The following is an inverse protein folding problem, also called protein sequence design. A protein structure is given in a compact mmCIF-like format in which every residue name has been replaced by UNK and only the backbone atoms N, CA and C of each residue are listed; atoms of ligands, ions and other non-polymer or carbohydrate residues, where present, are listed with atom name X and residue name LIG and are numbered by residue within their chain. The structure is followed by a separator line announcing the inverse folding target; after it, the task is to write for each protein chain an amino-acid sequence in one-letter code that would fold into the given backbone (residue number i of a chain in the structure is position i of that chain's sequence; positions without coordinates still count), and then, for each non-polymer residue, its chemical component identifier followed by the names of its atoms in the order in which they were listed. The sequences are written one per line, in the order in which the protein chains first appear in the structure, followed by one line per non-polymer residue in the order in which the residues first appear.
data_IF_724270322516
#
_entry.id   IF_724270322516
#
_cell.length_a   1.000
_cell.length_b   1.000
_cell.length_c   1.000
_cell.angle_alpha   90.00
_cell.angle_beta   90.00
_cell.angle_gamma   90.00
#
_symmetry.space_group_name_H-M   'P 1'
#
loop_
_entity.id
_entity.type
_entity.pdbx_description
1 polymer ?
#
# COMPACT_ATOMS: atom_id res chain seq x y z
N UNK A 1 12.31 -35.60 65.95
CA UNK A 1 12.46 -33.93 65.83
C UNK A 1 12.57 -33.92 64.45
N UNK A 2 13.63 -34.89 63.50
CA UNK A 2 14.13 -34.51 62.04
C UNK A 2 12.50 -33.90 61.11
N UNK A 3 11.42 -34.67 61.44
CA UNK A 3 10.20 -34.36 60.45
C UNK A 3 9.84 -33.06 60.88
N UNK A 4 10.01 -32.27 62.23
CA UNK A 4 9.12 -30.93 62.60
C UNK A 4 9.82 -30.01 61.43
N UNK A 5 11.46 -30.16 62.11
CA UNK A 5 12.22 -29.28 61.40
C UNK A 5 11.57 -28.90 59.94
N UNK A 6 11.92 -30.29 59.30
CA UNK A 6 11.44 -30.61 57.91
C UNK A 6 9.92 -30.18 57.18
N UNK A 7 8.77 -30.48 57.90
CA UNK A 7 7.43 -29.28 58.21
C UNK A 7 7.63 -28.05 58.21
N UNK A 8 8.47 -27.40 58.91
CA UNK A 8 8.74 -26.06 59.03
C UNK A 8 9.27 -25.31 58.07
N UNK A 9 10.20 -25.95 57.29
CA UNK A 9 10.92 -25.57 56.31
C UNK A 9 10.19 -25.56 54.73
N UNK A 10 9.41 -26.58 54.83
CA UNK A 10 8.22 -27.01 53.53
C UNK A 10 7.01 -25.83 53.43
N UNK A 11 7.23 -24.95 54.54
CA UNK A 11 5.63 -24.50 55.58
C UNK A 11 6.20 -22.89 55.12
N UNK A 12 7.96 -22.66 55.11
CA UNK A 12 8.04 -21.20 54.79
C UNK A 12 8.56 -21.37 53.48
N UNK A 13 8.71 -22.39 52.97
CA UNK A 13 9.11 -22.29 51.36
C UNK A 13 7.73 -22.45 50.82
N UNK A 14 6.52 -22.61 51.63
CA UNK A 14 4.98 -22.66 50.65
C UNK A 14 5.02 -21.20 50.79
N UNK A 15 5.16 -20.12 51.91
CA UNK A 15 4.74 -18.99 52.13
C UNK A 15 5.50 -18.28 50.97
N UNK A 16 7.33 -18.76 51.16
CA UNK A 16 8.01 -17.90 49.69
C UNK A 16 7.77 -17.86 48.39
N UNK A 17 7.23 -19.17 48.04
CA UNK A 17 6.37 -19.20 46.56
C UNK A 17 5.42 -18.72 46.37
N UNK A 18 4.21 -18.47 47.49
CA UNK A 18 3.23 -17.63 47.77
C UNK A 18 3.05 -16.01 47.72
N UNK A 19 4.22 -15.47 48.34
CA UNK A 19 4.64 -14.20 47.83
C UNK A 19 5.33 -13.88 47.22
N UNK A 20 6.06 -14.42 46.14
CA UNK A 20 6.75 -14.49 44.80
C UNK A 20 5.34 -14.54 43.63
N UNK A 21 4.01 -15.76 43.92
CA UNK A 21 3.26 -15.79 43.33
C UNK A 21 2.31 -14.58 43.03
N UNK A 22 2.21 -14.28 43.90
CA UNK A 22 1.56 -12.89 44.64
C UNK A 22 2.02 -11.86 43.91
N UNK A 23 3.23 -11.39 44.27
CA UNK A 23 4.45 -10.14 43.55
C UNK A 23 4.05 -10.32 41.95
N UNK A 24 4.47 -11.62 41.49
CA UNK A 24 4.36 -11.41 40.05
C UNK A 24 2.85 -11.27 39.28
N UNK A 25 1.98 -12.17 40.23
CA UNK A 25 0.84 -11.16 39.20
C UNK A 25 0.34 -10.13 39.36
N UNK A 26 0.43 -9.22 40.48
CA UNK A 26 0.43 -8.10 41.18
C UNK A 26 1.40 -7.40 40.29
N UNK A 27 2.80 -7.74 39.29
CA UNK A 27 3.41 -7.06 38.60
C UNK A 27 2.77 -7.48 37.50
N UNK A 28 1.96 -8.55 36.37
CA UNK A 28 1.04 -8.47 35.72
C UNK A 28 0.12 -7.69 35.25
N UNK A 29 -0.88 -7.68 36.69
CA UNK A 29 -1.68 -6.76 36.62
C UNK A 29 -1.56 -5.05 36.93
N UNK A 30 -0.14 -4.77 37.09
CA UNK A 30 -0.06 -3.22 37.05
C UNK A 30 0.26 -3.71 35.66
N UNK A 31 1.38 -3.96 34.98
CA UNK A 31 1.89 -4.04 33.09
C UNK A 31 0.80 -3.83 32.53
N UNK A 32 -0.57 -4.53 32.61
CA UNK A 32 -1.88 -4.86 32.19
C UNK A 32 -2.20 -2.87 32.05
N UNK A 33 -2.59 -2.84 33.40
CA UNK A 33 -3.34 -1.70 34.11
C UNK A 33 -2.71 -0.41 33.12
N UNK A 34 -1.07 -0.04 33.72
CA UNK A 34 -0.39 1.21 32.91
C UNK A 34 0.06 1.04 31.94
N UNK A 35 -0.06 -0.12 31.26
CA UNK A 35 0.72 -0.58 29.66
C UNK A 35 0.17 -1.15 28.69
N UNK A 36 -0.51 -2.26 28.86
CA UNK A 36 -1.20 -2.81 28.08
C UNK A 36 -2.91 -2.08 27.33
N UNK A 37 -3.43 -1.31 28.76
CA UNK A 37 -5.02 -0.85 28.19
C UNK A 37 -4.31 0.11 27.81
N UNK A 38 -3.90 0.96 28.23
CA UNK A 38 -3.83 2.46 27.68
C UNK A 38 -3.05 2.61 25.93
N UNK A 39 -2.22 1.72 25.97
CA UNK A 39 -1.71 1.22 24.57
C UNK A 39 -3.02 1.09 23.67
N UNK A 40 -3.92 0.18 24.21
CA UNK A 40 -4.88 -0.26 23.02
C UNK A 40 -6.05 0.54 22.94
N UNK A 41 -5.98 1.58 23.93
CA UNK A 41 -6.66 2.77 23.74
C UNK A 41 -6.49 3.78 22.71
N UNK A 42 -4.77 4.00 22.84
CA UNK A 42 -4.13 4.64 21.61
C UNK A 42 -3.99 4.18 20.08
N UNK A 43 -3.96 2.83 19.96
CA UNK A 43 -3.99 2.66 19.05
C UNK A 43 -5.52 2.47 18.43
N UNK A 44 -6.34 2.15 19.10
CA UNK A 44 -8.10 1.86 18.79
C UNK A 44 -8.25 3.82 18.69
N UNK A 45 -7.79 4.97 19.04
CA UNK A 45 -7.86 6.19 18.53
C UNK A 45 -7.38 6.19 17.69
N UNK A 46 -6.19 5.27 17.04
CA UNK A 46 -5.13 5.78 16.03
C UNK A 46 -6.11 6.61 14.68
N UNK A 47 -5.53 7.24 13.77
CA UNK A 47 -6.11 7.66 12.32
C UNK A 47 -4.85 7.79 11.55
N UNK A 48 -4.82 6.88 10.75
CA UNK A 48 -4.00 7.01 9.77
C UNK A 48 -4.32 7.68 8.43
N UNK A 49 -3.80 8.68 7.76
CA UNK A 49 -3.97 9.49 6.78
C UNK A 49 -2.44 8.78 5.53
N UNK A 50 -2.88 8.57 4.12
CA UNK A 50 -2.20 8.09 3.65
C UNK A 50 -2.21 9.36 2.14
N UNK A 51 -1.40 9.56 1.79
CA UNK A 51 -0.79 10.84 0.13
C UNK A 51 -0.06 10.00 -0.29
N UNK A 52 -0.36 9.48 -1.73
CA UNK A 52 0.42 9.03 -2.46
C UNK A 52 1.02 9.69 -3.60
N UNK A 53 2.56 10.05 -3.06
CA UNK A 53 3.33 10.89 -4.12
C UNK A 53 3.62 9.99 -5.31
N UNK A 54 4.13 9.15 -5.42
CA UNK A 54 4.42 9.10 -6.72
C UNK A 54 3.77 7.20 -7.04
N UNK A 55 3.77 6.26 -7.87
CA UNK A 55 3.66 4.89 -7.68
C UNK A 55 4.81 5.07 -9.23
N UNK A 56 6.04 4.15 -8.86
CA UNK A 56 6.53 3.39 -10.03
C UNK A 56 6.51 2.11 -10.74
N UNK A 57 5.98 2.25 -11.99
CA UNK A 57 6.13 0.88 -12.26
C UNK A 57 7.08 0.34 -13.72
N UNK A 58 7.33 -1.31 -12.97
CA UNK A 58 8.73 -1.30 -14.39
C UNK A 58 8.56 -2.60 -14.51
N UNK A 59 8.95 -3.15 -15.66
CA UNK A 59 8.90 -4.59 -15.77
C UNK A 59 9.99 -5.13 -14.22
N UNK A 60 9.77 -6.38 -14.13
CA UNK A 60 10.29 -7.53 -13.55
C UNK A 60 11.01 -8.67 -14.72
N UNK A 61 9.81 -8.91 -15.24
CA UNK A 61 9.82 -10.05 -16.32
C UNK A 61 8.76 -9.98 -17.21
N UNK A 62 8.99 -10.99 -17.92
CA UNK A 62 7.56 -11.10 -19.19
C UNK A 62 6.27 -10.79 -18.52
N UNK A 63 5.69 -11.66 -17.62
CA UNK A 63 4.99 -11.48 -16.80
C UNK A 63 4.52 -10.61 -15.36
N UNK A 64 5.87 -10.07 -14.70
CA UNK A 64 5.26 -9.63 -13.60
C UNK A 64 6.06 -8.07 -14.10
N UNK A 65 5.24 -7.08 -12.97
CA UNK A 65 5.60 -5.78 -12.81
C UNK A 65 6.07 -5.85 -11.31
N UNK A 66 7.41 -4.75 -11.21
CA UNK A 66 7.42 -4.50 -10.12
C UNK A 66 6.73 -3.05 -9.40
N UNK A 67 6.03 -2.98 -8.28
CA UNK A 67 5.56 -2.04 -8.32
C UNK A 67 6.21 -1.20 -6.78
N UNK A 68 6.92 0.72 -7.60
CA UNK A 68 7.43 0.55 -6.35
C UNK A 68 6.26 2.55 -5.76
N UNK A 69 5.75 2.26 -4.72
CA UNK A 69 4.88 3.54 -4.43
C UNK A 69 5.03 4.09 -3.39
N UNK A 70 5.75 5.54 -3.38
CA UNK A 70 5.99 6.36 -2.45
C UNK A 70 4.81 7.52 -2.13
N UNK A 71 4.53 6.87 -0.52
CA UNK A 71 3.61 7.58 0.34
C UNK A 71 3.80 8.29 1.19
N UNK A 72 3.24 9.74 1.27
CA UNK A 72 3.36 10.57 2.88
C UNK A 72 2.18 10.10 3.92
N UNK A 73 2.94 9.56 5.04
CA UNK A 73 1.52 9.00 5.99
C UNK A 73 1.69 10.10 7.12
N UNK A 74 0.70 10.07 7.77
CA UNK A 74 0.09 10.74 9.01
C UNK A 74 -0.46 10.16 9.67
N UNK A 75 0.15 9.82 11.14
CA UNK A 75 -0.42 9.24 12.01
C UNK A 75 -0.65 9.61 13.36
N UNK A 76 -2.02 10.03 14.12
CA UNK A 76 -2.58 10.73 14.93
C UNK A 76 -3.38 9.79 15.65
N UNK A 77 -3.08 10.46 17.39
CA UNK A 77 -3.75 9.49 17.82
C UNK A 77 -4.64 10.83 18.90
N UNK A 78 -5.35 10.05 19.35
CA UNK A 78 -6.29 11.14 20.60
C UNK A 78 -5.24 10.76 22.20
N UNK A 79 -4.70 9.77 22.57
CA UNK A 79 -4.58 9.39 23.23
C UNK A 79 -2.86 8.85 23.55
N UNK A 80 -2.32 9.68 24.80
CA UNK A 80 -0.72 9.65 24.71
C UNK A 80 -0.49 8.16 25.73
N UNK A 81 -0.07 6.82 25.09
CA UNK A 81 0.59 6.06 25.87
C UNK A 81 2.70 6.68 26.17
N UNK A 82 2.37 6.00 27.53
CA UNK A 82 4.11 6.69 28.05
C UNK A 82 5.05 5.72 27.32
N UNK A 83 4.79 5.06 26.37
CA UNK A 83 5.93 3.23 25.91
C UNK A 83 6.21 3.32 24.76
N UNK A 84 6.95 2.45 24.19
CA UNK A 84 7.00 2.03 22.76
C UNK A 84 6.35 2.20 22.07
N UNK A 85 6.11 2.73 20.80
CA UNK A 85 5.09 2.67 20.00
C UNK A 85 4.72 1.37 19.19
N UNK A 86 4.11 1.83 18.42
CA UNK A 86 3.46 0.40 17.31
C UNK A 86 4.29 0.26 16.28
N UNK A 87 4.23 -0.47 16.08
CA UNK A 87 5.17 -1.12 14.33
C UNK A 87 3.67 -0.96 13.35
N UNK A 88 4.20 -0.43 12.55
CA UNK A 88 3.23 -0.41 11.53
C UNK A 88 3.97 -0.96 10.06
N UNK A 89 3.15 -2.02 9.55
CA UNK A 89 3.47 -2.87 8.87
C UNK A 89 2.48 -2.93 6.98
N UNK A 90 2.81 -2.15 6.19
CA UNK A 90 2.08 -2.96 4.84
C UNK A 90 2.79 -4.44 4.50
N UNK A 91 1.91 -5.79 4.11
CA UNK A 91 2.24 -6.87 4.04
C UNK A 91 1.42 -6.87 2.70
N UNK A 92 1.64 -8.04 1.82
CA UNK A 92 1.59 -8.65 0.90
C UNK A 92 2.02 -9.89 0.72
N UNK A 93 0.67 -10.64 0.19
CA UNK A 93 1.12 -12.25 0.38
C UNK A 93 2.01 -12.89 1.51
N UNK A 94 1.54 -12.51 2.58
CA UNK A 94 2.50 -12.56 4.07
C UNK A 94 3.87 -12.17 3.81
N UNK A 95 4.25 -11.00 3.35
CA UNK A 95 5.70 -10.25 3.30
C UNK A 95 5.38 -8.90 3.47
N UNK A 96 6.12 -8.59 4.33
CA UNK A 96 6.41 -6.89 4.73
C UNK A 96 6.96 -6.35 3.26
N UNK A 97 5.99 -5.32 3.06
CA UNK A 97 6.47 -4.92 1.59
C UNK A 97 6.65 -3.07 1.51
N UNK A 98 6.50 -3.17 3.37
CA UNK A 98 6.65 -1.22 3.79
C UNK A 98 6.54 -1.73 5.42
N UNK A 99 7.34 -0.55 6.11
CA UNK A 99 7.11 -0.60 7.36
C UNK A 99 7.55 1.10 7.68
N UNK A 100 6.96 0.92 8.72
CA UNK A 100 6.69 2.59 9.86
C UNK A 100 6.76 2.11 11.21
N UNK A 101 8.05 2.47 11.71
CA UNK A 101 8.33 2.35 12.94
C UNK A 101 7.72 3.57 14.06
N UNK A 102 7.24 3.59 15.08
CA UNK A 102 6.79 4.47 15.97
C UNK A 102 7.54 4.52 16.96
N UNK A 103 8.52 5.42 17.57
CA UNK A 103 9.35 5.00 18.42
C UNK A 103 8.42 5.59 19.79
N UNK A 104 8.04 6.11 20.12
CA UNK A 104 6.97 6.50 20.84
C UNK A 104 5.57 7.10 20.98
N UNK A 105 4.34 6.94 21.59
CA UNK A 105 2.93 7.47 20.90
C UNK A 105 3.18 8.69 21.78
N UNK A 106 3.52 9.52 22.33
CA UNK A 106 4.07 11.07 22.66
C UNK A 106 3.87 12.25 22.12
N UNK A 107 3.74 12.15 20.59
CA UNK A 107 3.68 13.40 19.71
C UNK A 107 3.28 12.68 17.85
N UNK A 108 2.70 13.11 17.25
CA UNK A 108 1.91 12.66 16.18
C UNK A 108 3.18 12.37 15.07
N UNK A 109 2.84 11.44 14.27
CA UNK A 109 4.17 11.16 13.22
C UNK A 109 3.34 11.91 11.96
N UNK A 110 3.86 13.23 11.56
CA UNK A 110 3.63 13.96 10.32
C UNK A 110 4.67 13.75 9.20
N UNK A 111 3.73 13.51 7.93
CA UNK A 111 4.75 13.62 6.72
C UNK A 111 5.78 12.76 6.57
N UNK A 112 5.85 11.31 7.29
CA UNK A 112 6.58 9.86 7.44
C UNK A 112 6.36 10.12 6.00
N UNK A 113 7.87 9.19 5.27
CA UNK A 113 7.75 8.98 3.48
C UNK A 113 7.95 7.49 3.86
N UNK A 114 7.28 6.86 3.74
CA UNK A 114 6.88 5.26 3.62
C UNK A 114 6.88 4.59 1.88
N UNK A 115 8.21 3.56 1.49
CA UNK A 115 8.09 3.19 0.34
C UNK A 115 7.70 1.67 0.37
N UNK A 116 6.56 1.52 -0.23
CA UNK A 116 5.90 0.29 -0.45
C UNK A 116 6.69 -0.40 -1.78
N UNK A 117 7.30 -1.92 -1.66
CA UNK A 117 7.60 -2.35 -3.02
C UNK A 117 7.36 -3.64 -3.01
N UNK A 118 6.47 -3.86 -4.08
CA UNK A 118 6.21 -5.47 -4.50
C UNK A 118 6.31 -5.79 -5.87
N UNK A 119 5.88 -7.17 -5.95
CA UNK A 119 5.67 -7.31 -7.39
C UNK A 119 4.76 -8.17 -7.59
N UNK A 120 4.31 -7.74 -8.70
CA UNK A 120 2.77 -8.32 -9.10
C UNK A 120 2.64 -9.00 -10.47
N UNK A 121 1.75 -9.98 -10.70
CA UNK A 121 1.56 -10.75 -11.80
C UNK A 121 -0.05 -11.12 -12.16
N UNK A 122 -0.03 -11.00 -13.28
CA UNK A 122 -1.54 -11.00 -14.31
C UNK A 122 -2.76 -11.49 -12.96
N UNK A 123 -2.12 -12.87 -12.25
CA UNK A 123 -3.30 -13.09 -11.50
C UNK A 123 -3.55 -12.77 -10.13
N UNK A 124 -2.92 -11.74 -9.87
CA UNK A 124 -2.87 -10.57 -8.47
C UNK A 124 -3.70 -9.16 -8.64
N UNK A 125 -4.42 -9.43 -9.27
CA UNK A 125 -5.47 -7.98 -9.29
C UNK A 125 -6.74 -7.91 -8.76
N UNK A 126 -7.17 -8.97 -8.01
CA UNK A 126 -7.91 -8.90 -7.03
C UNK A 126 -7.45 -9.27 -5.20
N UNK A 127 -6.11 -9.02 -5.33
CA UNK A 127 -5.43 -9.42 -3.74
C UNK A 127 -5.45 -8.15 -3.21
N UNK A 128 -5.42 -7.85 -2.10
CA UNK A 128 -5.02 -6.77 -1.08
C UNK A 128 -3.88 -6.50 -0.90
N UNK A 129 -3.34 -5.81 -0.62
CA UNK A 129 -2.31 -4.79 0.83
C UNK A 129 -3.07 -4.63 1.90
N UNK A 130 -2.55 -5.42 3.07
CA UNK A 130 -2.78 -5.30 4.38
C UNK A 130 -1.98 -4.57 5.19
N UNK A 131 -2.86 -3.77 6.10
CA UNK A 131 -2.00 -3.33 7.48
C UNK A 131 -1.58 -3.93 8.02
N UNK A 132 -0.78 -4.16 9.29
CA UNK A 132 -0.87 -4.89 9.84
C UNK A 132 -0.03 -3.69 11.00
N UNK A 133 -0.42 -3.59 12.46
CA UNK A 133 -0.02 -3.40 13.42
C UNK A 133 0.52 -4.02 14.34
N UNK A 134 1.67 -3.94 14.76
CA UNK A 134 2.22 -4.91 15.60
C UNK A 134 2.46 -4.06 17.32
N UNK A 135 2.11 -4.67 18.58
CA UNK A 135 2.22 -3.45 19.77
C UNK A 135 2.72 -4.72 20.47
N UNK A 136 3.80 -3.82 21.38
CA UNK A 136 4.80 -4.83 22.14
C UNK A 136 4.25 -3.61 23.50
N UNK A 137 3.49 -5.09 24.22
CA UNK A 137 2.66 -4.88 25.58
C UNK A 137 3.05 -5.50 26.42
N UNK A 138 4.48 -5.23 26.87
CA UNK A 138 5.49 -5.90 27.95
C UNK A 138 5.20 -7.16 28.60
N UNK A 139 3.93 -7.83 28.47
CA UNK A 139 3.68 -9.07 28.38
C UNK A 139 3.50 -9.91 27.55
N UNK A 140 3.57 -9.49 26.07
CA UNK A 140 3.57 -10.02 24.84
C UNK A 140 3.29 -9.11 23.91
N UNK A 141 3.46 -9.66 22.39
CA UNK A 141 2.85 -9.23 21.03
C UNK A 141 1.84 -8.96 20.47
N UNK A 142 0.90 -8.28 20.25
CA UNK A 142 -0.24 -7.93 19.87
C UNK A 142 0.34 -8.08 18.37
N UNK A 143 -0.40 -8.63 16.96
CA UNK A 143 -0.32 -8.15 16.16
C UNK A 143 -2.20 -8.35 15.46
N UNK A 144 -2.28 -7.09 14.56
CA UNK A 144 -3.77 -6.75 14.51
C UNK A 144 -3.35 -6.59 12.84
N UNK A 145 -4.14 -6.91 12.06
CA UNK A 145 -4.10 -7.38 10.36
C UNK A 145 -5.51 -6.67 9.89
N UNK A 146 -5.25 -5.75 9.39
CA UNK A 146 -6.87 -5.44 8.41
C UNK A 146 -6.27 -4.99 6.96
N UNK A 147 -7.43 -4.94 6.30
CA UNK A 147 -7.42 -4.77 4.63
C UNK A 147 -6.95 -3.30 4.50
N UNK A 148 -6.23 -2.78 3.25
CA UNK A 148 -6.04 -1.38 3.80
C UNK A 148 -6.40 -0.80 1.84
N UNK A 149 -6.07 -1.95 0.67
CA UNK A 149 -6.43 -1.34 -0.35
C UNK A 149 -6.37 -2.60 -1.71
N UNK A 150 -6.76 -2.63 -2.84
CA UNK A 150 -6.81 -3.19 -3.47
C UNK A 150 -5.89 -3.02 -4.64
N UNK A 151 -5.30 -3.90 -4.87
CA UNK A 151 -3.83 -3.61 -5.65
C UNK A 151 -4.16 -2.69 -7.40
N UNK A 152 -5.76 -2.65 -7.59
CA UNK A 152 -6.22 -2.61 -8.80
C UNK A 152 -6.38 -0.68 -8.71
N UNK A 153 -7.24 -0.98 -7.37
CA UNK A 153 -7.25 0.71 -7.39
C UNK A 153 -5.76 1.64 -6.80
N UNK A 154 -4.72 0.83 -6.23
CA UNK A 154 -3.99 1.65 -5.86
C UNK A 154 -2.97 1.99 -6.95
N UNK A 155 -2.76 0.91 -8.66
CA UNK A 155 -2.39 1.09 -9.73
C UNK A 155 -3.07 2.34 -10.63
N UNK A 156 -4.69 2.44 -10.12
CA UNK A 156 -5.47 3.25 -11.16
C UNK A 156 -4.93 4.94 -10.74
N UNK A 157 -4.13 5.36 -9.32
CA UNK A 157 -3.46 6.32 -8.54
C UNK A 157 -2.42 6.77 -9.52
N UNK A 158 -1.86 5.75 -10.50
CA UNK A 158 -0.87 6.40 -11.42
C UNK A 158 -1.19 7.58 -12.38
N UNK A 159 -0.78 8.80 -11.83
CA UNK A 159 -1.01 10.00 -12.32
C UNK A 159 -0.16 10.54 -13.96
N UNK A 160 -0.98 9.82 -14.57
CA UNK A 160 -0.28 9.67 -16.11
C UNK A 160 -1.04 11.21 -17.10
N UNK A 161 -0.59 11.88 -17.84
CA UNK A 161 -1.14 13.38 -18.27
C UNK A 161 -1.30 12.18 -20.00
N UNK A 162 -2.38 12.99 -21.17
CA UNK A 162 -2.48 13.34 -22.01
C UNK A 162 -2.40 14.58 -22.72
N UNK A 163 -1.70 14.69 -22.97
CA UNK A 163 -1.32 15.88 -23.97
C UNK A 163 -1.40 15.64 -25.50
N UNK A 164 -1.99 16.91 -26.41
CA UNK A 164 -1.98 17.15 -27.68
C UNK A 164 -2.53 16.21 -27.99
N UNK A 165 -3.86 16.22 -28.20
CA UNK A 165 -4.24 14.84 -28.69
C UNK A 165 -4.66 15.65 -30.25
N UNK A 166 -4.45 14.53 -30.97
CA UNK A 166 -4.56 15.26 -33.07
C UNK A 166 -4.85 13.84 -33.83
N UNK A 167 -5.67 14.25 -34.95
CA UNK A 167 -5.64 12.96 -36.14
C UNK A 167 -4.70 13.10 -36.87
N UNK A 168 -3.74 12.34 -37.27
CA UNK A 168 -2.75 12.66 -38.50
C UNK A 168 -3.10 11.95 -39.50
N UNK A 169 -2.40 12.11 -40.84
CA UNK A 169 -2.74 11.42 -41.87
C UNK A 169 -1.30 10.91 -42.38
N UNK A 170 -0.97 9.63 -42.11
CA UNK A 170 0.25 9.43 -43.04
C UNK A 170 0.08 8.04 -44.32
N UNK A 171 -0.03 7.83 -45.21
CA UNK A 171 0.21 6.30 -46.35
C UNK A 171 -1.34 6.24 -46.42
N UNK A 172 -1.94 7.18 -46.42
CA UNK A 172 -3.79 6.77 -46.42
C UNK A 172 -4.57 6.49 -45.52
N UNK A 173 -3.94 6.24 -43.99
CA UNK A 173 -4.34 6.34 -42.89
C UNK A 173 -4.27 7.09 -41.89
N UNK A 174 -5.59 7.02 -41.07
CA UNK A 174 -5.70 7.99 -40.02
C UNK A 174 -5.17 7.34 -38.75
N UNK A 175 -4.16 8.10 -38.15
CA UNK A 175 -3.66 7.53 -36.27
C UNK A 175 -4.43 9.00 -35.62
N UNK A 176 -4.67 8.83 -34.35
CA UNK A 176 -4.98 9.37 -33.05
C UNK A 176 -3.33 9.37 -32.72
N UNK A 177 -3.03 10.54 -32.83
CA UNK A 177 -1.77 10.83 -31.98
C UNK A 177 -1.61 11.79 -30.66
N UNK A 178 -1.02 10.98 -29.57
CA UNK A 178 -0.97 12.08 -28.64
C UNK A 178 0.37 11.74 -27.53
N UNK A 179 0.81 12.52 -27.17
CA UNK A 179 1.37 12.75 -26.09
C UNK A 179 1.50 12.05 -24.53
N UNK A 180 1.93 11.39 -23.69
CA UNK A 180 1.84 11.02 -22.44
C UNK A 180 2.90 11.11 -21.74
N UNK A 181 2.50 11.91 -20.63
CA UNK A 181 4.06 12.99 -19.59
C UNK A 181 3.26 11.96 -18.37
N UNK A 182 4.28 12.23 -17.46
CA UNK A 182 4.17 12.04 -15.98
C UNK A 182 4.87 13.17 -14.88
N UNK A 183 4.34 13.67 -13.76
CA UNK A 183 4.46 15.03 -13.19
C UNK A 183 5.43 14.39 -12.00
N UNK A 184 5.62 12.54 -11.75
CA UNK A 184 6.04 11.91 -10.28
C UNK A 184 6.27 10.72 -10.59
N UNK A 185 5.53 9.81 -11.67
CA UNK A 185 5.79 8.63 -11.63
C UNK A 185 6.32 7.87 -12.95
N UNK A 186 6.84 6.88 -12.82
CA UNK A 186 7.86 6.02 -14.01
C UNK A 186 6.78 4.90 -13.85
N UNK A 187 6.94 4.77 -15.98
CA UNK A 187 5.94 3.65 -15.98
C UNK A 187 7.20 3.00 -17.14
N UNK A 188 7.64 2.16 -16.74
CA UNK A 188 8.26 1.68 -17.85
C UNK A 188 8.34 -0.25 -17.64
N UNK A 189 7.39 -0.44 -18.54
CA UNK A 189 6.70 -1.55 -18.90
C UNK A 189 6.00 -1.60 -20.12
N UNK A 190 5.17 -3.01 -20.81
CA UNK A 190 4.51 -3.04 -21.83
C UNK A 190 2.95 -2.34 -21.42
N UNK A 191 2.40 -1.46 -22.09
CA UNK A 191 1.16 -0.71 -22.06
C UNK A 191 0.60 -1.18 -23.53
N UNK A 192 -0.47 -1.90 -22.90
CA UNK A 192 -1.62 -1.42 -23.85
C UNK A 192 -2.76 -0.44 -23.31
N UNK A 193 -2.75 0.10 -25.12
CA UNK A 193 -3.61 1.43 -24.96
C UNK A 193 -5.06 0.86 -25.58
N UNK A 194 -5.95 1.58 -25.15
CA UNK A 194 -7.13 1.11 -25.83
C UNK A 194 -8.05 2.28 -25.78
N UNK A 195 -8.66 2.45 -27.12
CA UNK A 195 -9.86 3.71 -27.43
C UNK A 195 -11.01 2.99 -27.27
N UNK A 196 -11.98 3.94 -26.56
CA UNK A 196 -13.70 2.93 -26.11
C UNK A 196 -14.49 3.92 -26.77
N UNK A 197 -15.69 3.50 -27.02
CA UNK A 197 -16.65 4.39 -26.90
C UNK A 197 -17.51 4.37 -25.84
N UNK A 198 -18.92 5.38 -25.86
CA UNK A 198 -19.55 6.17 -24.90
C UNK A 198 -20.03 4.78 -23.81
N UNK A 199 -19.93 3.18 -24.57
CA UNK A 199 -20.62 1.91 -23.60
C UNK A 199 -19.40 1.08 -23.48
N UNK A 200 -18.37 1.58 -23.43
CA UNK A 200 -17.04 1.33 -23.13
C UNK A 200 -16.88 -0.51 -23.98
N UNK A 201 -16.91 -0.51 -25.09
CA UNK A 201 -16.41 -0.88 -26.51
C UNK A 201 -15.33 -0.31 -26.85
N UNK A 202 -14.55 -1.50 -27.01
CA UNK A 202 -12.71 -1.38 -27.67
C UNK A 202 -13.30 -1.09 -29.51
N UNK A 203 -12.73 0.18 -29.98
CA UNK A 203 -12.97 0.59 -30.74
C UNK A 203 -11.32 0.44 -31.21
N UNK A 204 -10.62 0.35 -31.12
CA UNK A 204 -8.80 0.32 -31.51
C UNK A 204 -8.04 -0.30 -30.13
N UNK A 205 -6.98 -0.83 -30.32
CA UNK A 205 -6.08 -1.26 -29.19
C UNK A 205 -4.46 -1.67 -29.74
N UNK A 206 -3.19 -1.10 -29.26
CA UNK A 206 -2.31 -1.29 -29.30
C UNK A 206 -1.57 -1.68 -28.20
N UNK A 207 -0.32 -2.81 -28.38
CA UNK A 207 0.60 -2.82 -27.21
C UNK A 207 1.66 -1.91 -27.71
N UNK A 208 2.35 -1.61 -26.66
CA UNK A 208 4.11 -0.23 -26.84
C UNK A 208 4.35 -1.58 -25.88
N UNK A 209 5.51 -2.23 -26.29
CA UNK A 209 6.40 -2.91 -25.87
C UNK A 209 7.73 -2.23 -25.20
N UNK A 210 7.97 -1.01 -25.68
CA UNK A 210 8.93 0.09 -25.27
C UNK A 210 8.39 1.42 -24.74
N UNK A 211 7.37 1.61 -24.42
CA UNK A 211 6.35 2.39 -23.52
C UNK A 211 7.33 2.60 -22.12
N UNK A 212 7.94 3.94 -21.97
CA UNK A 212 8.25 4.69 -20.93
C UNK A 212 8.12 6.16 -20.81
N UNK A 213 7.42 5.81 -19.87
CA UNK A 213 7.35 7.79 -19.35
C UNK A 213 7.99 8.02 -18.00
N UNK A 214 8.44 9.26 -17.70
CA UNK A 214 9.04 9.67 -16.47
C UNK A 214 9.01 11.17 -16.29
N UNK A 215 9.01 11.57 -14.98
CA UNK A 215 8.96 13.00 -14.62
C UNK A 215 9.82 13.84 -15.85
N UNK A 216 10.37 13.77 -16.25
CA UNK A 216 11.11 14.24 -17.47
C UNK A 216 11.39 13.56 -18.79
N UNK A 217 10.60 13.22 -19.16
CA UNK A 217 10.16 11.99 -20.24
C UNK A 217 8.85 11.88 -20.96
N UNK A 218 8.47 12.55 -22.32
CA UNK A 218 7.46 11.82 -23.05
C UNK A 218 7.46 10.84 -23.28
N UNK A 219 6.71 10.38 -24.11
CA UNK A 219 5.97 8.85 -24.96
C UNK A 219 4.89 8.93 -25.75
N UNK A 220 5.38 9.40 -27.08
CA UNK A 220 4.56 9.85 -27.78
C UNK A 220 3.34 8.48 -28.50
N UNK A 221 2.22 8.11 -28.29
CA UNK A 221 1.50 7.43 -28.86
C UNK A 221 0.66 7.50 -30.26
N UNK A 222 0.73 6.56 -30.65
CA UNK A 222 -0.12 6.48 -32.27
C UNK A 222 -0.56 5.48 -32.08
N UNK A 223 -2.03 5.18 -32.61
CA UNK A 223 -2.72 4.15 -32.80
C UNK A 223 -3.65 4.53 -34.04
N UNK A 224 -3.67 3.13 -34.75
CA UNK A 224 -4.51 3.43 -36.06
C UNK A 224 -5.91 3.42 -36.27
N UNK A 225 -6.61 4.23 -36.18
CA UNK A 225 -8.14 4.95 -36.15
C UNK A 225 -8.75 4.60 -37.17
N UNK A 226 -7.84 4.51 -38.50
CA UNK A 226 -8.73 4.11 -39.98
C UNK A 226 -9.98 3.24 -40.21
N UNK A 227 -11.08 3.96 -40.74
CA UNK A 227 -12.81 3.49 -40.57
C UNK A 227 -13.45 3.73 -39.32
N UNK A 228 -12.59 4.38 -38.06
CA UNK A 228 -13.30 4.77 -36.80
C UNK A 228 -13.60 6.57 -36.82
N UNK A 229 -14.98 6.74 -36.09
CA UNK A 229 -14.83 8.25 -36.39
C UNK A 229 -14.16 8.86 -35.07
N UNK A 230 -12.93 9.94 -35.03
CA UNK A 230 -12.47 10.27 -34.21
C UNK A 230 -13.50 10.49 -32.72
N UNK A 231 -14.80 11.57 -33.22
CA UNK A 231 -15.88 11.73 -32.74
C UNK A 231 -16.46 10.69 -31.83
N UNK A 232 -16.59 9.19 -32.12
CA UNK A 232 -17.15 8.32 -31.40
C UNK A 232 -16.29 7.80 -30.33
N UNK A 233 -14.87 8.05 -29.92
CA UNK A 233 -14.03 7.85 -28.98
C UNK A 233 -14.28 8.66 -28.02
N UNK A 234 -14.75 8.22 -26.86
CA UNK A 234 -14.98 8.91 -25.51
C UNK A 234 -13.82 8.31 -24.30
N UNK A 235 -13.48 7.63 -24.42
CA UNK A 235 -12.15 7.04 -23.46
C UNK A 235 -10.99 6.50 -23.61
N UNK A 236 -10.05 6.67 -23.37
CA UNK A 236 -8.46 5.88 -23.29
C UNK A 236 -8.04 5.21 -22.19
N UNK A 237 -7.93 4.00 -22.37
CA UNK A 237 -7.32 3.21 -21.34
C UNK A 237 -6.08 2.78 -21.50
N UNK A 238 -5.17 3.02 -20.26
CA UNK A 238 -4.09 2.04 -20.22
C UNK A 238 -3.92 1.30 -19.14
N UNK A 239 -3.44 0.04 -19.50
CA UNK A 239 -3.46 -1.04 -19.30
C UNK A 239 -1.89 -1.90 -19.43
N UNK A 240 -1.27 -1.92 -17.88
CA UNK A 240 0.13 -3.28 -18.01
C UNK A 240 -0.49 -4.56 -18.03
N UNK A 241 -0.13 -5.32 -18.40
CA UNK A 241 -0.57 -6.82 -18.24
C UNK A 241 -2.06 -7.01 -18.17
N UNK A 242 -3.08 -6.66 -18.26
CA UNK A 242 -4.51 -6.35 -18.09
C UNK A 242 -4.61 -5.64 -17.00
N UNK A 243 -4.04 -4.71 -16.27
CA UNK A 243 -4.13 -3.89 -15.05
C UNK A 243 -4.32 -2.75 -15.52
N UNK A 244 -5.50 -1.87 -15.06
CA UNK A 244 -5.75 -0.63 -15.58
C UNK A 244 -4.93 0.10 -14.83
N UNK A 245 -4.24 0.76 -15.30
CA UNK A 245 -3.16 2.12 -14.62
C UNK A 245 -4.13 3.66 -14.81
N UNK A 246 -4.69 3.74 -15.73
CA UNK A 246 -5.30 5.25 -16.20
C UNK A 246 -6.31 5.17 -17.10
N UNK A 247 -7.35 5.62 -16.63
CA UNK A 247 -8.60 5.96 -17.66
C UNK A 247 -8.98 7.82 -18.01
N UNK A 248 -8.54 7.56 -19.13
CA UNK A 248 -9.26 8.98 -19.59
C UNK A 248 -10.90 9.14 -19.96
N UNK A 249 -11.15 10.20 -20.23
CA UNK A 249 -12.61 10.33 -20.63
C UNK A 249 -12.44 11.73 -21.67
N UNK A 250 -12.52 11.53 -22.88
CA UNK A 250 -12.44 12.94 -23.89
C UNK A 250 -13.91 13.49 -23.85
N UNK A 251 -14.09 14.41 -23.42
CA UNK A 251 -15.26 14.88 -23.01
C UNK A 251 -15.63 15.66 -24.09
N UNK A 252 -16.81 15.77 -24.30
CA UNK A 252 -17.78 16.66 -25.21
C UNK A 252 -17.43 17.58 -26.20
#
# INVERSE_FOLDING_TARGET
MYNRALYSLLIIIGIVFYILGALYVYQLASIVLNNTLPLLEAVSSTRIGFRVESINITRENNESIRVSVKVLVNVTWNETAPIKGPEYEVIWKNKTVGKINIESMNKPLINKVLIIKFSINKHDLGEKLYLSVIMDTGIGKIKIVQEAVNVSSLLGQTKLLIEKIQVEKYRGRNYLVFNVSSTSNIVSAPVKIALMDQDGNVLASKVYDDFYVSPNNKYTVSLDITGIDPGSIRYIEFSVYGNRIALFTLGG
#
